data_IF_935738058575
#
_entry.id   IF_935738058575
#
_cell.length_a   1.000
_cell.length_b   1.000
_cell.length_c   1.000
_cell.angle_alpha   90.00
_cell.angle_beta   90.00
_cell.angle_gamma   90.00
#
_symmetry.space_group_name_H-M   'P 1'
#
loop_
_entity.id
_entity.type
_entity.pdbx_description
1 polymer ?
#
# COMPACT_ATOMS: atom_id res chain seq x y z
N UNK A 1 0.58 7.86 -10.06
CA UNK A 1 -0.34 7.20 -9.29
C UNK A 1 -1.01 5.65 -9.45
N UNK A 2 -0.97 4.45 -8.82
CA UNK A 2 -0.68 3.30 -9.06
C UNK A 2 -2.56 2.42 -8.08
N UNK A 3 -3.22 2.08 -9.05
CA UNK A 3 -4.35 1.59 -8.57
C UNK A 3 -4.20 -0.24 -8.43
N UNK A 4 -4.35 -0.59 -7.35
CA UNK A 4 -4.83 -1.63 -6.70
C UNK A 4 -5.99 -2.08 -5.97
N UNK A 5 -7.24 -1.35 -6.18
CA UNK A 5 -8.04 -1.12 -5.48
C UNK A 5 -9.12 -2.02 -6.10
N UNK A 6 -10.07 -2.89 -5.43
CA UNK A 6 -10.65 -4.17 -5.62
C UNK A 6 -10.35 -5.08 -5.80
N UNK A 7 -9.35 -5.59 -5.26
CA UNK A 7 -8.45 -6.81 -5.04
C UNK A 7 -9.15 -7.78 -4.22
N UNK A 8 -8.32 -8.86 -4.26
CA UNK A 8 -8.54 -9.89 -3.47
C UNK A 8 -7.31 -10.10 -2.50
N UNK A 9 -6.10 -9.11 -2.32
CA UNK A 9 -5.15 -8.89 -1.60
C UNK A 9 -5.37 -9.15 -0.04
N UNK A 10 -4.61 -10.08 0.50
CA UNK A 10 -4.81 -10.46 2.11
C UNK A 10 -3.58 -10.83 2.70
N UNK A 11 -3.65 -10.72 3.94
CA UNK A 11 -2.70 -10.82 5.06
C UNK A 11 -1.81 -8.75 4.88
N UNK A 12 -0.54 -9.22 5.47
CA UNK A 12 0.00 -7.87 5.49
C UNK A 12 0.33 -6.76 4.34
N UNK A 13 1.09 -5.99 3.89
CA UNK A 13 1.50 -5.36 3.37
C UNK A 13 3.33 -5.29 3.47
N UNK A 14 3.61 -5.55 1.83
CA UNK A 14 5.12 -5.99 2.13
C UNK A 14 5.70 -4.89 2.57
N UNK A 15 7.16 -4.80 3.16
CA UNK A 15 7.96 -3.48 3.72
C UNK A 15 8.88 -3.19 2.08
N UNK A 16 8.62 -4.23 1.88
CA UNK A 16 9.39 -3.57 0.30
C UNK A 16 8.71 -2.56 -0.34
N UNK A 17 7.43 -2.24 -0.38
CA UNK A 17 6.77 -1.46 -1.07
C UNK A 17 7.08 0.36 -0.79
N UNK A 18 8.14 0.09 -0.24
CA UNK A 18 8.93 1.41 0.02
C UNK A 18 10.46 1.41 -1.12
N UNK A 19 10.64 0.97 -2.06
CA UNK A 19 11.71 0.22 -2.75
C UNK A 19 10.95 1.10 -4.62
N UNK A 20 9.83 1.04 -4.75
CA UNK A 20 8.89 1.54 -5.64
C UNK A 20 9.00 3.24 -5.58
N UNK A 21 10.27 3.67 -6.05
CA UNK A 21 11.15 4.45 -5.92
C UNK A 21 9.64 5.80 -7.27
N UNK A 22 9.33 5.19 -7.99
CA UNK A 22 8.20 6.20 -8.45
C UNK A 22 7.20 6.15 -8.53
N UNK A 23 6.86 5.92 -7.35
CA UNK A 23 4.94 5.96 -7.05
C UNK A 23 4.86 7.20 -6.06
N UNK A 24 3.95 7.72 -6.36
CA UNK A 24 3.22 9.08 -6.08
C UNK A 24 2.27 9.03 -5.00
N UNK A 25 1.60 7.81 -5.57
CA UNK A 25 0.42 7.06 -4.73
C UNK A 25 -0.11 5.76 -4.91
N UNK A 26 -0.33 5.29 -3.71
CA UNK A 26 -0.93 4.16 -3.81
C UNK A 26 -2.41 3.70 -3.54
N UNK A 27 -3.21 2.95 -4.43
CA UNK A 27 -4.49 2.67 -4.10
C UNK A 27 -4.79 1.37 -3.24
N UNK A 28 -4.43 0.83 -2.02
CA UNK A 28 -5.21 -0.38 -1.93
C UNK A 28 -6.39 -0.71 -1.02
N UNK A 29 -7.10 0.43 -1.30
CA UNK A 29 -8.28 0.32 -0.78
C UNK A 29 -9.24 -0.96 -1.41
N UNK A 30 -10.55 -1.64 -0.67
CA UNK A 30 -11.13 -2.91 -0.82
C UNK A 30 -10.60 -3.72 -1.20
N UNK A 31 -9.45 -4.30 -0.16
CA UNK A 31 -8.69 -5.77 -0.11
C UNK A 31 -9.28 -6.44 0.74
N UNK A 32 -8.60 -7.19 0.95
CA UNK A 32 -8.76 -7.96 2.77
C UNK A 32 -7.11 -8.27 3.04
N UNK A 33 -6.54 -6.51 2.68
CA UNK A 33 -5.28 -6.57 3.80
C UNK A 33 -5.68 -6.44 5.52
N UNK A 34 -4.47 -6.69 6.43
CA UNK A 34 -4.61 -6.87 7.47
C UNK A 34 -3.06 -6.45 8.21
N UNK A 35 -3.01 -6.45 9.62
CA UNK A 35 -1.71 -6.14 10.19
C UNK A 35 -1.87 -4.61 9.94
N UNK A 36 -0.01 -4.51 10.24
CA UNK A 36 0.12 -3.47 10.30
C UNK A 36 0.76 -2.01 9.06
N UNK A 37 0.19 -1.18 9.25
CA UNK A 37 0.94 -0.59 7.84
C UNK A 37 2.60 0.28 8.06
N UNK A 38 3.41 -0.60 7.33
CA UNK A 38 4.63 -0.74 6.95
C UNK A 38 5.74 0.71 7.25
N UNK A 39 5.95 0.88 8.51
CA UNK A 39 6.75 2.76 8.46
C UNK A 39 7.80 2.89 7.56
N UNK A 40 8.03 2.02 6.37
CA UNK A 40 8.64 2.56 5.57
C UNK A 40 7.84 3.10 4.35
N UNK A 41 6.44 2.83 4.61
CA UNK A 41 5.15 3.58 3.51
C UNK A 41 4.14 4.62 4.73
N UNK A 42 4.72 4.72 5.82
CA UNK A 42 4.01 6.11 6.93
C UNK A 42 4.98 7.15 5.93
N UNK A 43 6.06 7.19 5.24
CA UNK A 43 6.59 8.53 4.35
C UNK A 43 5.89 8.78 3.29
N UNK A 44 4.96 7.75 2.27
CA UNK A 44 3.83 7.96 1.93
C UNK A 44 2.31 8.72 2.17
N UNK A 45 2.73 9.50 2.91
CA UNK A 45 1.16 9.68 3.44
C UNK A 45 0.65 10.55 1.98
N UNK A 46 -0.39 9.35 1.42
CA UNK A 46 -1.27 10.18 0.87
C UNK A 46 -2.33 8.68 0.68
N UNK A 47 -2.84 8.02 1.76
CA UNK A 47 -4.03 6.81 1.21
C UNK A 47 -4.91 7.91 1.33
N UNK A 48 -5.53 7.66 0.44
CA UNK A 48 -7.53 8.29 0.59
C UNK A 48 -8.00 6.84 0.27
#
# INVERSE_FOLDING_TARGET
HFNLSWNTFDGNIPQQLDHMVNIEAIDLSHNKLSGEIPKSLEKLQHIQ
#
